data_IF_976809360145
#
_entry.id   IF_976809360145
#
_cell.length_a   1.000
_cell.length_b   1.000
_cell.length_c   1.000
_cell.angle_alpha   90.00
_cell.angle_beta   90.00
_cell.angle_gamma   90.00
#
_symmetry.space_group_name_H-M   'P 1'
#
loop_
_entity.id
_entity.type
_entity.pdbx_description
1 polymer ?
#
# COMPACT_ATOMS: atom_id res chain seq x y z
N UNK A 1 41.51 -11.13 -8.87
CA UNK A 1 41.40 -11.03 -7.31
C UNK A 1 41.73 -10.15 -6.85
N UNK A 2 40.41 -9.05 -6.35
CA UNK A 2 40.84 -8.05 -5.79
C UNK A 2 39.81 -8.02 -4.48
N UNK A 3 40.32 -8.23 -3.28
CA UNK A 3 40.18 -7.79 -2.09
C UNK A 3 40.07 -6.79 -1.28
N UNK A 4 38.98 -5.92 -0.88
CA UNK A 4 39.56 -4.84 0.09
C UNK A 4 39.01 -5.33 1.24
N UNK A 5 40.35 -5.21 2.11
CA UNK A 5 40.19 -4.98 3.84
C UNK A 5 39.12 -4.20 4.52
N UNK A 6 38.77 -4.63 5.68
CA UNK A 6 37.73 -3.45 6.51
C UNK A 6 38.60 -3.38 7.42
N UNK A 7 38.93 -2.57 8.26
CA UNK A 7 39.69 -2.79 9.79
C UNK A 7 38.26 -2.42 10.76
N UNK A 8 38.25 -2.56 11.69
CA UNK A 8 38.16 -1.80 13.43
C UNK A 8 36.82 -2.30 13.57
N UNK A 9 36.97 -3.27 14.33
CA UNK A 9 35.94 -3.51 15.33
C UNK A 9 36.18 -2.31 16.58
N UNK A 10 34.19 -1.38 17.31
CA UNK A 10 34.23 -1.00 17.99
C UNK A 10 33.33 -1.32 19.26
N UNK A 11 33.87 -1.51 20.32
CA UNK A 11 32.97 -2.55 21.53
C UNK A 11 31.98 -1.57 21.76
N UNK A 12 31.12 -1.46 21.63
CA UNK A 12 30.16 -0.57 22.39
C UNK A 12 28.90 -1.45 23.38
N UNK A 13 28.58 -1.81 24.53
CA UNK A 13 28.18 -2.81 24.98
C UNK A 13 26.92 -1.49 25.04
N UNK A 14 25.99 -2.35 24.75
CA UNK A 14 24.22 -1.61 24.91
C UNK A 14 23.21 -2.91 25.34
N UNK A 15 23.17 -1.81 26.89
CA UNK A 15 22.37 -2.76 28.01
C UNK A 15 21.08 -2.92 26.92
N UNK A 16 20.64 -3.95 27.23
CA UNK A 16 19.46 -4.84 26.85
C UNK A 16 18.26 -4.38 28.21
N UNK A 17 17.06 -3.73 27.63
CA UNK A 17 16.41 -3.20 28.05
C UNK A 17 15.39 -4.37 27.91
N UNK A 18 14.92 -4.76 29.14
CA UNK A 18 13.56 -5.45 29.43
C UNK A 18 12.73 -5.83 28.71
N UNK A 19 12.49 -6.57 27.90
CA UNK A 19 11.05 -6.64 27.09
C UNK A 19 9.80 -6.74 28.17
N UNK A 20 9.15 -6.11 28.20
CA UNK A 20 7.84 -6.37 29.15
C UNK A 20 6.92 -7.52 27.90
N UNK A 21 6.61 -8.36 29.03
CA UNK A 21 5.87 -9.16 28.69
C UNK A 21 4.52 -9.21 28.53
N UNK A 22 4.01 -10.07 27.75
CA UNK A 22 2.43 -9.44 27.15
C UNK A 22 1.62 -9.23 28.30
N UNK A 23 1.73 -10.70 29.01
CA UNK A 23 0.85 -11.06 30.46
C UNK A 23 1.16 -9.48 31.75
N UNK A 24 1.92 -8.80 31.49
CA UNK A 24 2.17 -7.31 32.29
C UNK A 24 1.19 -6.68 32.28
N UNK A 25 0.78 -6.55 30.69
CA UNK A 25 -0.61 -5.21 30.33
C UNK A 25 -1.70 -5.52 31.01
N UNK A 26 -2.05 -7.44 30.54
CA UNK A 26 -3.30 -7.37 30.80
C UNK A 26 -3.72 -7.42 32.67
N UNK A 27 -2.55 -6.95 33.60
CA UNK A 27 -2.74 -6.91 35.67
C UNK A 27 -2.97 -5.31 35.05
N UNK A 28 -3.21 -4.47 34.63
CA UNK A 28 -3.32 -2.83 34.85
C UNK A 28 -5.04 -2.38 34.37
N UNK A 29 -5.82 -3.15 34.26
CA UNK A 29 -7.20 -2.58 33.92
C UNK A 29 -8.54 -3.32 34.76
N UNK A 30 -8.40 -3.63 35.96
CA UNK A 30 -9.57 -4.37 36.63
C UNK A 30 -9.82 -3.31 37.82
N UNK A 31 -10.23 -1.73 37.54
CA UNK A 31 -10.83 -0.89 38.24
C UNK A 31 -11.33 0.26 37.82
N UNK A 32 -12.49 0.30 37.01
CA UNK A 32 -13.09 1.52 36.92
C UNK A 32 -14.13 1.54 36.16
N UNK A 33 -15.65 1.83 37.38
CA UNK A 33 -16.29 2.43 36.42
C UNK A 33 -17.24 2.08 35.44
N UNK A 34 -18.50 1.26 35.92
CA UNK A 34 -19.63 1.30 35.33
C UNK A 34 -20.31 2.32 35.13
N UNK A 35 -19.86 3.31 33.62
CA UNK A 35 -20.60 4.07 32.78
C UNK A 35 -20.88 3.13 31.87
N UNK A 36 -22.03 3.38 31.52
CA UNK A 36 -22.97 3.16 30.19
C UNK A 36 -22.63 4.07 29.03
N UNK A 37 -21.49 3.59 28.39
CA UNK A 37 -21.83 4.32 26.82
C UNK A 37 -22.51 3.42 26.01
N UNK A 38 -23.54 3.62 25.40
CA UNK A 38 -24.18 2.74 24.46
C UNK A 38 -23.24 3.60 23.11
N UNK A 39 -22.33 2.92 22.74
CA UNK A 39 -21.97 2.74 21.18
C UNK A 39 -22.77 2.68 20.80
N UNK A 40 -23.14 3.66 19.71
CA UNK A 40 -23.66 3.61 18.63
C UNK A 40 -23.28 2.71 17.82
N UNK A 41 -23.33 1.41 17.87
CA UNK A 41 -23.11 0.46 16.85
C UNK A 41 -24.48 0.84 15.36
N UNK A 42 -23.63 1.84 14.70
CA UNK A 42 -24.60 2.03 13.39
C UNK A 42 -24.58 0.83 12.50
N UNK A 43 -25.60 0.12 12.26
CA UNK A 43 -26.14 -1.17 12.38
C UNK A 43 -25.72 -0.88 10.47
N UNK A 44 -24.58 -1.94 10.03
CA UNK A 44 -24.11 -2.36 8.80
C UNK A 44 -25.51 -3.04 7.91
N UNK A 45 -26.07 -2.22 7.22
CA UNK A 45 -27.27 -2.55 6.18
C UNK A 45 -26.64 -4.08 5.73
N UNK A 46 -27.23 -4.64 6.14
CA UNK A 46 -27.13 -6.17 6.00
C UNK A 46 -27.19 -7.03 4.37
N UNK A 47 -27.93 -6.40 3.55
CA UNK A 47 -27.71 -5.86 2.08
C UNK A 47 -26.89 -5.77 1.29
N UNK A 48 -26.00 -4.72 1.95
CA UNK A 48 -24.71 -4.10 1.26
C UNK A 48 -23.51 -4.99 1.50
N UNK A 49 -22.91 -5.47 0.37
CA UNK A 49 -21.85 -6.33 -0.09
C UNK A 49 -20.86 -5.54 1.45
N UNK A 50 -19.76 -6.41 2.70
CA UNK A 50 -18.77 -5.11 3.27
C UNK A 50 -17.97 -4.69 1.97
N UNK A 51 -17.30 -3.44 2.45
CA UNK A 51 -16.78 -2.71 1.70
C UNK A 51 -15.76 -3.76 1.33
N UNK A 52 -14.90 -3.60 -0.12
CA UNK A 52 -13.73 -4.72 -0.23
C UNK A 52 -12.25 -3.82 1.00
N UNK A 53 -12.67 -2.92 1.34
CA UNK A 53 -11.94 -1.77 2.32
C UNK A 53 -11.39 -2.07 3.42
N UNK A 54 -12.49 -2.83 4.03
CA UNK A 54 -12.92 -2.64 4.96
C UNK A 54 -12.04 -4.34 5.67
N UNK A 55 -10.37 -4.63 5.89
CA UNK A 55 -10.27 -5.16 6.62
C UNK A 55 -10.27 -5.25 8.41
N UNK A 56 -10.40 -6.29 8.68
CA UNK A 56 -10.97 -6.71 10.20
C UNK A 56 -9.51 -5.70 11.11
N UNK A 57 -9.82 -4.98 12.01
CA UNK A 57 -8.58 -4.07 12.97
C UNK A 57 -7.52 -5.30 13.53
N UNK A 58 -8.63 -6.35 13.92
CA UNK A 58 -7.29 -7.35 14.74
C UNK A 58 -7.86 -8.67 13.82
N UNK A 59 -6.36 -9.53 13.65
CA UNK A 59 -6.23 -10.53 12.88
C UNK A 59 -5.30 -11.22 13.75
N UNK A 60 -5.43 -12.67 13.67
CA UNK A 60 -4.11 -13.46 13.78
C UNK A 60 -3.01 -14.03 12.76
N UNK A 61 -2.49 -13.49 12.28
CA UNK A 61 -1.20 -13.46 11.00
C UNK A 61 -0.40 -14.88 11.35
N UNK A 62 -1.09 -15.77 11.08
CA UNK A 62 -0.42 -17.01 11.73
C UNK A 62 0.34 -17.60 9.97
N UNK A 63 1.88 -18.16 10.16
CA UNK A 63 2.60 -18.20 8.78
C UNK A 63 2.00 -19.40 8.07
N UNK A 64 1.68 -19.16 7.07
CA UNK A 64 1.36 -20.41 5.94
C UNK A 64 1.76 -21.74 6.50
N UNK A 65 1.52 -23.07 6.73
CA UNK A 65 2.12 -24.08 7.23
C UNK A 65 3.44 -24.64 5.80
N UNK A 66 2.94 -24.36 4.40
CA UNK A 66 4.03 -24.57 3.54
C UNK A 66 4.58 -23.54 3.66
N UNK A 67 5.98 -24.62 3.45
CA UNK A 67 7.18 -24.09 3.66
C UNK A 67 8.14 -24.52 2.33
N UNK A 68 8.07 -23.14 1.06
CA UNK A 68 9.05 -23.39 0.16
C UNK A 68 10.02 -23.81 0.54
N UNK A 69 11.24 -23.80 -0.32
CA UNK A 69 12.68 -24.70 -0.16
C UNK A 69 13.54 -23.81 0.00
N UNK A 70 13.03 -22.41 0.60
CA UNK A 70 13.74 -21.25 0.90
C UNK A 70 13.80 -21.74 2.52
N UNK A 71 14.76 -20.83 3.25
CA UNK A 71 15.35 -21.01 4.67
C UNK A 71 14.94 -19.68 5.03
N UNK A 72 13.86 -19.36 4.36
CA UNK A 72 12.88 -17.78 5.16
C UNK A 72 11.56 -18.34 4.94
N UNK A 73 10.23 -18.00 6.09
CA UNK A 73 9.11 -18.39 6.09
C UNK A 73 8.50 -17.38 5.18
N UNK A 74 7.06 -17.73 4.37
CA UNK A 74 6.42 -16.78 3.85
C UNK A 74 5.33 -16.15 4.74
N UNK A 75 5.44 -14.83 4.16
CA UNK A 75 4.37 -13.30 4.36
C UNK A 75 2.91 -14.86 4.90
N UNK A 76 2.47 -14.51 6.15
CA UNK A 76 1.02 -14.40 5.78
C UNK A 76 0.29 -13.78 4.91
N UNK A 77 -0.51 -14.90 4.48
CA UNK A 77 -1.40 -14.01 3.36
C UNK A 77 -2.57 -13.26 3.64
N UNK A 78 -2.95 -13.26 4.86
CA UNK A 78 -4.27 -12.43 5.21
C UNK A 78 -3.25 -11.06 5.73
N UNK A 79 -2.13 -11.29 6.15
CA UNK A 79 -1.15 -10.09 6.96
C UNK A 79 -1.35 -9.24 5.24
N UNK A 80 -1.07 -9.83 4.13
CA UNK A 80 -0.29 -9.00 2.49
C UNK A 80 -2.29 -8.53 2.47
N UNK A 81 -2.89 -9.10 2.56
CA UNK A 81 -4.74 -8.37 2.29
C UNK A 81 -4.58 -7.24 2.60
N UNK A 82 -4.29 -7.56 4.28
CA UNK A 82 -4.69 -6.52 5.13
C UNK A 82 -3.60 -4.82 4.73
N UNK A 83 -2.74 -5.76 4.25
CA UNK A 83 -1.81 -4.08 4.18
C UNK A 83 -2.11 -3.62 2.56
N UNK A 84 -2.47 -4.43 1.71
CA UNK A 84 -3.27 -3.79 0.41
C UNK A 84 -4.28 -3.19 0.50
N UNK A 85 -5.20 -3.91 1.32
CA UNK A 85 -6.04 -3.06 1.72
C UNK A 85 -5.96 -2.04 2.14
N UNK A 86 -5.59 -1.89 3.44
CA UNK A 86 -4.89 -0.60 4.32
C UNK A 86 -4.43 0.99 3.36
N UNK A 87 -3.47 0.10 2.38
CA UNK A 87 -3.16 1.27 1.52
C UNK A 87 -3.55 1.98 0.73
N UNK A 88 -5.19 1.55 -0.33
CA UNK A 88 -6.09 2.36 -0.51
C UNK A 88 -6.46 3.70 0.20
N UNK A 89 -6.54 3.45 1.49
CA UNK A 89 -7.03 4.53 2.74
C UNK A 89 -6.71 4.91 3.83
N UNK A 90 -5.63 4.48 4.65
CA UNK A 90 -5.19 4.35 5.85
C UNK A 90 -3.93 4.33 6.34
N UNK A 91 -3.11 5.38 6.33
CA UNK A 91 -2.04 5.63 6.20
C UNK A 91 -1.18 4.78 7.97
N UNK A 92 -2.20 5.23 8.83
CA UNK A 92 -1.52 4.67 10.33
C UNK A 92 -1.61 3.24 9.88
N UNK A 93 -2.66 2.41 9.66
CA UNK A 93 -2.47 0.91 9.67
C UNK A 93 -1.67 0.40 8.27
N UNK A 94 -1.41 1.01 7.29
CA UNK A 94 -0.52 0.86 6.34
C UNK A 94 0.98 1.04 7.41
N UNK A 95 1.53 2.38 7.63
CA UNK A 95 2.88 2.39 8.65
C UNK A 95 2.61 1.41 9.61
N UNK A 96 1.84 0.72 10.51
CA UNK A 96 1.14 0.05 11.50
C UNK A 96 2.13 -1.64 10.86
N UNK A 97 1.51 -1.97 9.81
CA UNK A 97 1.62 -3.26 9.46
C UNK A 97 3.34 -3.47 8.42
N UNK A 98 3.85 -2.30 8.14
CA UNK A 98 5.48 -1.92 7.49
C UNK A 98 6.28 -2.11 8.91
N UNK A 99 5.85 -1.19 9.87
CA UNK A 99 6.22 -1.25 10.92
C UNK A 99 7.20 -2.93 11.80
N UNK A 100 5.94 -3.65 11.23
CA UNK A 100 5.71 -4.83 12.06
C UNK A 100 6.64 -5.55 10.96
N UNK A 101 6.19 -5.74 9.53
CA UNK A 101 6.68 -6.74 9.02
C UNK A 101 7.14 -5.90 7.62
N UNK A 102 8.28 -5.65 7.49
CA UNK A 102 8.95 -4.34 6.41
C UNK A 102 8.86 -5.26 5.27
N UNK A 103 8.88 -6.30 4.85
CA UNK A 103 8.84 -7.47 3.48
C UNK A 103 7.54 -6.74 2.53
N UNK A 104 6.13 -6.58 3.33
CA UNK A 104 5.53 -6.06 3.52
C UNK A 104 5.19 -5.13 1.80
N UNK A 105 6.55 -4.16 1.77
CA UNK A 105 6.11 -2.55 0.73
C UNK A 105 5.82 -2.90 -0.43
N UNK A 106 6.45 -4.46 -0.62
CA UNK A 106 6.40 -4.43 -2.46
C UNK A 106 5.68 -5.99 -2.93
N UNK A 107 4.97 -6.56 -1.42
CA UNK A 107 3.79 -7.19 -1.41
C UNK A 107 2.89 -7.36 -2.62
N UNK A 108 2.19 -8.09 -3.12
CA UNK A 108 0.94 -8.10 -3.59
C UNK A 108 0.07 -9.17 -3.76
N UNK A 109 -1.17 -9.03 -3.60
CA UNK A 109 -2.42 -9.77 -3.53
C UNK A 109 -3.34 -9.79 -4.56
N UNK A 110 -3.96 -11.24 -4.47
CA UNK A 110 -4.84 -11.73 -5.79
C UNK A 110 -6.28 -11.29 -5.24
N UNK A 111 -6.57 -9.79 -6.12
CA UNK A 111 -7.82 -9.73 -6.01
C UNK A 111 -9.20 -10.55 -6.13
N UNK A 112 -9.05 -11.52 -7.08
CA UNK A 112 -9.27 -12.22 -8.17
C UNK A 112 -9.50 -13.05 -9.36
N UNK A 113 -9.68 -13.63 -10.26
CA UNK A 113 -8.91 -13.87 -11.36
C UNK A 113 -7.79 -13.19 -12.45
N UNK A 114 -6.84 -13.00 -10.89
CA UNK A 114 -5.31 -12.52 -11.69
C UNK A 114 -5.42 -11.11 -11.51
N UNK A 115 -6.27 -10.38 -10.84
CA UNK A 115 -6.38 -9.05 -10.72
C UNK A 115 -5.04 -8.53 -9.75
N UNK A 116 -3.81 -8.56 -9.54
CA UNK A 116 -2.46 -8.52 -9.01
C UNK A 116 -2.88 -7.19 -8.54
N UNK A 117 -2.62 -6.41 -6.84
CA UNK A 117 -2.26 -5.51 -6.81
C UNK A 117 -1.29 -5.59 -5.51
N UNK A 118 -0.38 -4.64 -5.44
CA UNK A 118 0.54 -4.29 -4.41
C UNK A 118 0.02 -2.99 -3.72
N UNK A 119 0.70 -2.55 -2.58
CA UNK A 119 0.04 -1.62 -1.52
C UNK A 119 0.29 -0.37 -2.26
N UNK A 120 1.31 0.19 -3.31
CA UNK A 120 1.53 1.53 -3.85
C UNK A 120 0.91 1.25 -5.35
N UNK A 121 -0.04 0.22 -6.09
CA UNK A 121 -0.48 0.62 -6.66
C UNK A 121 -1.94 0.92 -6.01
N UNK A 122 -2.74 -0.03 -4.97
CA UNK A 122 -3.94 0.50 -4.30
C UNK A 122 -4.00 2.29 -3.79
N UNK A 123 -2.64 2.65 -3.35
CA UNK A 123 -2.64 4.33 -2.84
C UNK A 123 -2.57 4.84 -4.19
N UNK A 124 -1.99 4.25 -5.31
CA UNK A 124 -1.71 5.27 -6.52
C UNK A 124 -3.01 4.90 -7.41
N UNK A 125 -4.07 4.06 -7.38
CA UNK A 125 -5.66 4.46 -8.26
C UNK A 125 -6.12 4.94 -7.20
N UNK A 126 -5.88 5.32 -6.07
CA UNK A 126 -6.76 6.17 -5.06
C UNK A 126 -6.32 7.32 -5.02
N UNK A 127 -5.19 7.72 -5.03
CA UNK A 127 -4.53 9.28 -5.52
C UNK A 127 -4.29 9.54 -4.37
N UNK A 128 -3.54 8.56 -3.06
CA UNK A 128 -3.03 8.75 -2.06
C UNK A 128 -1.49 9.01 -2.17
N UNK A 129 -1.07 10.34 -2.26
CA UNK A 129 -0.03 10.80 -2.51
C UNK A 129 0.54 10.51 -0.92
N UNK A 130 0.53 10.73 -0.34
CA UNK A 130 0.43 10.56 1.28
C UNK A 130 1.19 8.95 1.65
N UNK A 131 0.45 7.84 1.14
CA UNK A 131 0.71 6.70 1.08
C UNK A 131 1.35 6.11 0.27
N UNK A 132 1.50 6.97 -0.94
CA UNK A 132 2.64 6.30 -1.80
C UNK A 132 3.85 6.91 -1.45
N UNK A 133 3.89 8.43 -0.96
CA UNK A 133 5.27 8.98 -0.45
C UNK A 133 5.73 7.89 0.75
N UNK A 134 5.22 7.50 1.86
CA UNK A 134 5.11 6.28 2.77
C UNK A 134 5.95 5.28 2.36
N UNK A 135 5.37 4.68 1.29
CA UNK A 135 5.46 3.60 0.52
C UNK A 135 6.91 3.34 -0.10
N UNK A 136 7.39 4.83 -0.87
CA UNK A 136 8.49 5.05 -1.68
C UNK A 136 9.75 5.66 -0.36
N UNK A 137 9.60 5.99 0.26
CA UNK A 137 10.35 5.62 1.43
C UNK A 137 10.57 5.04 2.20
N UNK A 138 9.77 3.60 2.46
CA UNK A 138 10.19 2.46 2.26
C UNK A 138 10.44 1.64 1.85
N UNK A 139 10.60 2.08 0.52
CA UNK A 139 11.43 1.19 -0.74
C UNK A 139 10.98 0.10 -1.87
N UNK A 140 9.26 0.71 -1.58
CA UNK A 140 8.23 0.11 -2.61
C UNK A 140 8.67 0.55 -4.15
N UNK A 141 8.48 -0.43 -5.01
CA UNK A 141 9.07 -0.44 -6.69
C UNK A 141 7.80 0.78 -7.24
N UNK A 142 8.54 1.20 -7.83
CA UNK A 142 7.75 2.01 -8.70
C UNK A 142 7.40 1.64 -9.98
N UNK A 143 5.90 1.68 -10.36
CA UNK A 143 5.42 1.52 -11.76
C UNK A 143 5.14 2.47 -12.65
N UNK A 144 4.55 2.20 -13.77
CA UNK A 144 4.32 3.32 -14.95
C UNK A 144 3.33 4.09 -13.97
N UNK A 145 2.28 2.72 -13.64
CA UNK A 145 0.67 3.73 -12.87
C UNK A 145 0.97 4.71 -11.73
N UNK A 146 1.74 3.80 -11.06
CA UNK A 146 2.34 4.97 -10.01
C UNK A 146 2.77 6.38 -10.43
N UNK A 147 4.02 5.96 -11.31
CA UNK A 147 4.67 7.64 -11.93
C UNK A 147 3.81 8.18 -12.81
N UNK A 148 2.58 7.79 -13.24
CA UNK A 148 1.62 8.80 -13.79
C UNK A 148 0.99 9.24 -12.73
N UNK A 149 0.49 8.81 -12.09
CA UNK A 149 -0.11 9.04 -10.58
C UNK A 149 0.51 10.51 -10.51
N UNK A 150 1.80 10.77 -10.18
CA UNK A 150 2.68 11.28 -9.02
C UNK A 150 3.16 12.61 -10.22
N UNK A 151 2.72 12.98 -11.78
CA UNK A 151 2.88 13.63 -12.11
C UNK A 151 4.10 13.51 -13.32
N UNK A 152 5.10 12.67 -12.93
CA UNK A 152 6.32 12.04 -13.02
C UNK A 152 6.69 11.67 -14.70
N UNK A 153 6.13 12.50 -15.86
CA UNK A 153 6.11 12.91 -17.24
C UNK A 153 7.60 12.09 -17.96
N UNK A 154 8.52 12.42 -17.41
CA UNK A 154 9.69 12.21 -18.14
C UNK A 154 10.60 10.88 -17.44
N UNK A 155 9.83 10.07 -16.20
CA UNK A 155 9.57 8.63 -16.23
C UNK A 155 8.57 7.82 -16.88
N UNK A 156 7.71 8.45 -17.08
CA UNK A 156 6.49 7.67 -17.83
C UNK A 156 6.83 8.12 -19.58
N UNK A 157 7.68 8.68 -19.99
CA UNK A 157 8.81 8.78 -21.30
C UNK A 157 9.04 7.69 -21.17
N UNK A 158 10.43 7.50 -20.65
CA UNK A 158 11.36 6.32 -20.36
C UNK A 158 10.80 5.27 -20.47
N UNK A 159 9.39 4.89 -19.68
CA UNK A 159 8.55 3.45 -19.74
C UNK A 159 8.33 3.61 -20.84
N UNK A 160 7.57 4.25 -21.86
CA UNK A 160 7.02 4.11 -22.75
C UNK A 160 7.85 3.88 -23.89
N UNK A 161 9.33 4.65 -23.63
CA UNK A 161 10.74 4.19 -24.59
C UNK A 161 10.63 3.18 -24.67
N UNK A 162 11.16 1.91 -23.37
CA UNK A 162 11.21 1.11 -23.34
C UNK A 162 10.41 0.15 -24.03
N UNK A 163 8.85 0.20 -23.37
CA UNK A 163 7.88 -1.05 -24.19
C UNK A 163 6.74 0.37 -24.23
N UNK A 164 6.62 0.93 -25.71
CA UNK A 164 5.74 1.35 -26.19
C UNK A 164 4.36 1.10 -25.99
N UNK A 165 4.05 -0.37 -26.42
CA UNK A 165 2.67 -1.21 -25.69
C UNK A 165 1.83 -0.64 -24.22
N UNK A 166 3.16 -0.20 -23.17
CA UNK A 166 2.53 0.30 -21.78
C UNK A 166 1.23 0.92 -21.73
N UNK A 167 1.39 1.83 -23.03
CA UNK A 167 -0.08 2.68 -23.33
C UNK A 167 -1.09 1.68 -23.45
N UNK A 168 -1.48 0.89 -23.53
CA UNK A 168 -2.52 -0.26 -23.79
C UNK A 168 -2.54 -1.18 -22.68
N UNK A 169 -1.85 -0.78 -21.79
CA UNK A 169 -1.48 -2.06 -20.48
C UNK A 169 -2.51 -1.04 -19.34
N UNK A 170 -3.58 -2.25 -18.64
CA UNK A 170 -4.28 -1.82 -17.19
C UNK A 170 -3.58 -1.98 -16.13
N UNK A 171 -3.40 -1.36 -15.02
CA UNK A 171 -3.41 -1.62 -13.64
C UNK A 171 -4.41 -2.56 -13.10
N UNK A 172 -3.98 -2.48 -12.17
CA UNK A 172 -5.47 -3.21 -10.62
C UNK A 172 -6.38 -2.74 -11.18
N UNK A 173 -7.71 -3.64 -11.69
CA UNK A 173 -9.40 -3.05 -11.55
C UNK A 173 -9.12 -2.85 -12.71
N UNK A 174 -8.29 -3.06 -13.73
CA UNK A 174 -8.16 -2.37 -14.84
C UNK A 174 -8.31 -0.75 -15.24
N UNK A 175 -7.66 -0.19 -14.15
CA UNK A 175 -7.51 1.03 -14.72
C UNK A 175 -6.27 1.48 -15.63
N UNK A 176 -6.82 2.25 -16.37
CA UNK A 176 -5.95 2.68 -17.41
C UNK A 176 -4.60 3.70 -17.24
N UNK A 177 -3.93 3.92 -17.89
CA UNK A 177 -2.55 5.13 -17.38
C UNK A 177 -3.47 6.61 -17.49
N UNK A 178 -4.15 6.62 -18.16
CA UNK A 178 -5.45 8.31 -18.64
C UNK A 178 -6.12 8.42 -17.14
N UNK A 179 -6.30 7.17 -16.23
CA UNK A 179 -6.64 7.51 -15.03
C UNK A 179 -6.55 7.29 -14.03
N UNK A 180 -4.72 7.19 -14.10
CA UNK A 180 -3.75 7.39 -13.13
C UNK A 180 -3.64 9.21 -13.21
N UNK A 181 -3.20 9.19 -14.55
CA UNK A 181 -3.01 10.87 -14.86
C UNK A 181 -3.74 12.08 -13.65
N UNK A 182 -5.54 11.19 -14.14
CA UNK A 182 -5.99 12.51 -13.51
C UNK A 182 -6.53 12.58 -12.00
N UNK A 183 -5.62 11.45 -11.37
CA UNK A 183 -4.86 12.13 -9.97
C UNK A 183 -3.81 12.91 -10.04
N UNK A 184 -2.62 13.26 -10.53
CA UNK A 184 -1.87 13.73 -10.87
C UNK A 184 -1.70 14.53 -9.73
N UNK A 185 -2.44 15.54 -9.45
CA UNK A 185 -2.95 16.83 -9.07
C UNK A 185 -2.37 18.06 -9.85
N UNK A 186 -1.67 19.19 -9.39
CA UNK A 186 -1.00 20.10 -10.52
C UNK A 186 -0.83 19.57 -11.47
N UNK A 187 -0.42 18.64 -11.71
CA UNK A 187 0.65 18.09 -13.22
C UNK A 187 -0.58 17.31 -14.21
N UNK A 188 -1.79 17.20 -13.82
CA UNK A 188 -2.44 16.25 -14.21
C UNK A 188 -2.95 16.68 -15.86
N UNK A 189 -3.60 17.70 -15.90
CA UNK A 189 -3.49 18.13 -17.73
C UNK A 189 -2.80 17.73 -18.13
N UNK A 190 -1.16 18.22 -17.81
CA UNK A 190 0.01 17.91 -18.49
C UNK A 190 0.08 16.53 -19.00
N UNK A 191 0.40 15.86 -17.74
CA UNK A 191 -0.01 13.97 -17.94
C UNK A 191 -0.92 13.44 -18.84
N UNK A 192 -2.09 14.23 -19.02
CA UNK A 192 -3.20 13.83 -19.69
C UNK A 192 -2.81 14.52 -21.37
N UNK A 193 -2.69 15.65 -21.17
CA UNK A 193 -2.42 16.16 -22.55
C UNK A 193 -0.79 15.17 -23.61
N UNK A 194 -0.04 14.61 -22.52
CA UNK A 194 0.76 13.74 -23.02
C UNK A 194 0.70 12.62 -23.58
N UNK A 195 -0.13 11.86 -22.03
CA UNK A 195 -1.00 10.35 -22.88
C UNK A 195 -2.06 10.52 -24.01
N UNK A 196 -2.66 11.37 -24.11
CA UNK A 196 -3.63 11.98 -24.86
C UNK A 196 -3.08 12.02 -26.52
N UNK A 197 -2.17 12.73 -26.68
CA UNK A 197 -1.26 12.84 -27.75
C UNK A 197 -0.53 11.52 -28.17
N UNK A 198 -0.60 10.20 -27.44
CA UNK A 198 0.11 8.62 -28.03
C UNK A 198 -0.83 8.22 -28.49
N UNK A 199 -1.75 7.94 -27.34
CA UNK A 199 -3.03 7.48 -27.33
C UNK A 199 -4.35 8.12 -26.85
N UNK A 200 -5.43 8.41 -27.68
CA UNK A 200 -6.70 9.78 -27.44
C UNK A 200 -7.69 8.18 -27.55
N UNK A 201 -8.00 8.72 -26.08
CA UNK A 201 -9.26 8.45 -25.35
C UNK A 201 -10.39 8.74 -25.03
N UNK A 202 -11.17 8.28 -24.58
CA UNK A 202 -12.73 9.29 -24.51
C UNK A 202 -12.73 8.97 -22.64
N UNK A 203 -12.05 9.80 -22.21
CA UNK A 203 -12.30 10.41 -20.49
C UNK A 203 -13.24 10.16 -19.82
N UNK A 204 -13.59 9.62 -18.81
CA UNK A 204 -14.48 8.79 -17.75
C UNK A 204 -14.02 9.50 -16.81
N UNK A 205 -15.07 10.43 -15.82
CA UNK A 205 -14.60 11.54 -14.74
C UNK A 205 -14.17 9.87 -13.54
N UNK A 206 -13.01 10.46 -12.81
CA UNK A 206 -12.47 9.39 -12.28
C UNK A 206 -13.21 9.67 -10.49
N UNK A 207 -13.80 8.95 -10.09
CA UNK A 207 -14.67 8.61 -9.07
C UNK A 207 -13.38 9.04 -7.29
N UNK A 208 -12.24 8.66 -7.56
CA UNK A 208 -11.59 9.30 -6.57
C UNK A 208 -11.46 10.33 -6.80
N UNK A 209 -10.98 11.67 -7.73
CA UNK A 209 -10.99 12.42 -7.45
C UNK A 209 -11.74 12.86 -6.21
N UNK A 210 -10.83 13.65 -5.70
CA UNK A 210 -11.44 14.42 -4.34
C UNK A 210 -12.32 15.73 -4.78
N UNK A 211 -13.36 15.90 -4.62
CA UNK A 211 -14.09 17.09 -5.16
C UNK A 211 -13.34 18.31 -4.09
N UNK A 212 -12.66 19.32 -4.68
CA UNK A 212 -12.44 20.72 -4.15
C UNK A 212 -13.27 21.15 -3.45
N UNK A 213 -12.85 20.89 -1.76
CA UNK A 213 -14.00 21.30 -0.95
C UNK A 213 -14.01 23.04 -1.42
N UNK A 214 -15.27 23.42 -1.65
CA UNK A 214 -15.56 24.39 -2.48
C UNK A 214 -15.93 25.17 -0.73
#
# INVERSE_FOLDING_TARGET
MYHPNIPGSIPGEFEMSQSLSRRSLCKLSATAAAGSLAGIVLAQDPTKPPSPVEAPFIRDYTAPEFKPSWKKPQLSRTMVQDFVIFAHSNIDMTKTLLDREPLLVNAFMDWGAGDWESGLGGASHMGRHDIVALLLERGARIDIFCATMMGQIDAVKSFLTLQPKLIDSHGPHGFTLHFHAQLAGKDADKMLDYLQSIKKIEMRPNPFLQKASG
#
